data_IF_433974968594
#
_entry.id   IF_433974968594
#
_cell.length_a   1.000
_cell.length_b   1.000
_cell.length_c   1.000
_cell.angle_alpha   90.00
_cell.angle_beta   90.00
_cell.angle_gamma   90.00
#
_symmetry.space_group_name_H-M   'P 1'
#
loop_
_entity.id
_entity.type
_entity.pdbx_description
1 polymer ?
#
# COMPACT_ATOMS: atom_id res chain seq x y z
N UNK A 1 8.16 20.51 -48.24
CA UNK A 1 7.65 21.53 -48.52
C UNK A 1 5.80 21.27 -48.22
N UNK A 2 5.79 21.68 -46.48
CA UNK A 2 4.15 21.52 -46.10
C UNK A 2 4.60 22.37 -44.70
N UNK A 3 4.18 23.53 -44.47
CA UNK A 3 4.38 24.30 -43.55
C UNK A 3 3.32 24.10 -42.44
N UNK A 4 3.53 23.35 -41.21
CA UNK A 4 2.44 23.61 -40.01
C UNK A 4 2.74 24.68 -39.64
N UNK A 5 2.04 25.31 -38.93
CA UNK A 5 1.94 27.06 -38.55
C UNK A 5 0.95 26.28 -37.31
N UNK A 6 2.09 26.58 -36.34
CA UNK A 6 2.14 27.00 -34.65
C UNK A 6 1.02 28.09 -34.58
N UNK A 7 0.04 27.90 -33.63
CA UNK A 7 -1.37 29.08 -33.27
C UNK A 7 -0.89 28.54 -31.96
N UNK A 8 -0.07 29.59 -31.54
CA UNK A 8 -0.16 30.34 -30.44
C UNK A 8 -1.57 30.37 -29.70
N UNK A 9 -2.49 29.28 -29.16
CA UNK A 9 -3.72 29.36 -27.68
C UNK A 9 -3.26 30.11 -26.82
N UNK A 10 -3.01 31.42 -26.46
CA UNK A 10 -2.89 31.54 -25.08
C UNK A 10 -4.61 31.61 -24.47
N UNK A 11 -4.29 30.92 -22.50
CA UNK A 11 -5.56 30.72 -22.06
C UNK A 11 -5.82 29.29 -22.20
N UNK A 12 -5.63 28.56 -21.16
CA UNK A 12 -6.70 28.33 -20.20
C UNK A 12 -5.84 27.65 -18.89
N UNK A 13 -6.03 28.27 -17.84
CA UNK A 13 -6.37 28.14 -16.72
C UNK A 13 -6.63 27.23 -15.94
N UNK A 14 -6.47 25.59 -16.68
CA UNK A 14 -7.42 24.58 -16.32
C UNK A 14 -7.63 24.08 -14.85
N UNK A 15 -7.88 24.37 -14.08
CA UNK A 15 -8.44 23.40 -12.63
C UNK A 15 -7.90 22.18 -12.98
N UNK A 16 -6.13 21.75 -12.34
CA UNK A 16 -6.27 20.34 -11.73
C UNK A 16 -7.52 20.03 -10.79
N UNK A 17 -8.88 19.53 -11.62
CA UNK A 17 -8.90 18.46 -10.88
C UNK A 17 -8.36 17.49 -10.78
N UNK A 18 -7.93 17.34 -9.43
CA UNK A 18 -7.77 15.99 -8.59
C UNK A 18 -8.75 14.89 -8.88
N UNK A 19 -8.64 14.32 -10.10
CA UNK A 19 -9.77 12.95 -9.71
C UNK A 19 -9.53 12.49 -8.27
N UNK A 20 -10.35 12.82 -7.23
CA UNK A 20 -10.33 12.38 -5.74
C UNK A 20 -11.34 10.97 -6.30
N UNK A 21 -10.57 9.91 -6.40
CA UNK A 21 -11.60 8.69 -6.42
C UNK A 21 -12.01 8.08 -4.49
N UNK A 22 -12.09 9.66 -3.33
CA UNK A 22 -12.59 9.23 -2.30
C UNK A 22 -14.00 9.29 -2.30
N UNK A 23 -14.62 7.66 -1.93
CA UNK A 23 -15.86 7.88 -2.04
C UNK A 23 -16.54 8.98 -0.86
N UNK A 24 -17.50 9.53 -1.02
CA UNK A 24 -18.36 10.41 -0.08
C UNK A 24 -19.07 9.39 0.96
N UNK A 25 -18.86 9.63 2.06
CA UNK A 25 -19.74 8.92 3.20
C UNK A 25 -21.53 9.40 3.15
N UNK A 26 -22.52 8.50 3.25
CA UNK A 26 -24.13 8.80 3.63
C UNK A 26 -23.88 9.70 4.76
N UNK A 27 -23.10 9.26 5.79
CA UNK A 27 -23.44 10.72 6.96
C UNK A 27 -21.51 10.32 7.32
N UNK A 28 -21.42 11.27 8.09
CA UNK A 28 -20.10 11.90 8.86
C UNK A 28 -20.33 12.27 9.93
N UNK A 29 -19.53 11.87 11.41
CA UNK A 29 -19.72 12.32 12.81
C UNK A 29 -18.03 12.52 12.70
N UNK A 30 -17.30 13.77 12.35
CA UNK A 30 -15.82 13.89 12.36
C UNK A 30 -15.12 14.27 13.95
N UNK A 31 -15.93 14.48 14.95
CA UNK A 31 -15.83 15.08 15.93
C UNK A 31 -14.82 16.04 15.99
N UNK A 32 -14.92 17.28 15.78
CA UNK A 32 -13.31 17.98 15.44
C UNK A 32 -13.82 19.41 16.34
N UNK A 33 -15.26 19.12 16.71
CA UNK A 33 -15.64 20.38 17.69
C UNK A 33 -16.19 19.53 18.98
N UNK A 34 -16.57 20.54 19.94
CA UNK A 34 -17.32 19.84 21.50
C UNK A 34 -18.65 20.08 20.82
N UNK A 35 -19.44 20.68 20.01
CA UNK A 35 -20.55 20.82 19.67
C UNK A 35 -20.90 19.00 18.28
N UNK A 36 -19.61 18.87 18.05
CA UNK A 36 -19.86 17.46 17.10
C UNK A 36 -20.05 16.64 18.12
N UNK A 37 -19.72 16.54 19.03
CA UNK A 37 -19.31 15.14 20.02
C UNK A 37 -20.94 15.72 21.14
N UNK A 38 -21.31 16.73 21.29
CA UNK A 38 -22.54 16.76 21.94
C UNK A 38 -23.70 16.37 21.04
N UNK A 39 -23.26 16.26 20.01
CA UNK A 39 -24.85 15.48 19.38
C UNK A 39 -25.17 13.92 19.58
N UNK A 40 -23.65 13.29 20.37
CA UNK A 40 -23.96 11.97 21.00
C UNK A 40 -24.24 12.72 22.15
N UNK A 41 -24.83 10.66 22.92
CA UNK A 41 -25.14 10.28 24.28
C UNK A 41 -23.44 9.96 24.78
N UNK A 42 -23.66 10.18 26.23
CA UNK A 42 -22.76 9.39 27.09
C UNK A 42 -23.11 9.20 28.42
N UNK A 43 -24.60 8.08 28.21
CA UNK A 43 -25.35 7.73 29.73
C UNK A 43 -24.19 7.87 30.72
N UNK A 44 -23.23 7.45 30.95
CA UNK A 44 -22.33 7.47 31.95
C UNK A 44 -21.56 8.85 31.93
N UNK A 45 -21.26 9.58 31.29
CA UNK A 45 -20.42 10.69 31.59
C UNK A 45 -19.49 10.69 31.24
N UNK A 46 -18.74 9.19 30.84
CA UNK A 46 -17.70 8.93 30.75
C UNK A 46 -16.44 8.95 29.62
N UNK A 47 -17.00 9.25 28.73
CA UNK A 47 -16.71 9.70 27.50
C UNK A 47 -17.08 11.24 27.61
N UNK A 48 -15.49 11.84 26.60
CA UNK A 48 -15.04 13.33 26.60
C UNK A 48 -14.62 13.39 25.62
N UNK A 49 -14.97 14.80 25.15
CA UNK A 49 -14.02 15.62 23.69
C UNK A 49 -12.76 15.74 24.56
N UNK A 50 -12.04 15.36 23.35
CA UNK A 50 -10.16 16.04 23.71
C UNK A 50 -10.03 17.24 22.49
N UNK A 51 -10.21 18.43 22.28
CA UNK A 51 -9.32 19.27 21.41
C UNK A 51 -8.36 19.35 21.08
N UNK A 52 -7.28 18.46 21.44
CA UNK A 52 -6.11 17.88 20.98
C UNK A 52 -5.97 16.85 20.80
N UNK A 53 -6.82 15.57 20.73
CA UNK A 53 -6.85 14.53 20.37
C UNK A 53 -5.94 13.12 21.25
N UNK A 54 -6.23 13.91 22.12
CA UNK A 54 -5.35 13.32 23.39
C UNK A 54 -6.33 12.74 24.27
N UNK A 55 -5.90 11.45 25.00
CA UNK A 55 -6.36 10.81 26.00
C UNK A 55 -5.51 11.45 27.31
N UNK A 56 -4.65 12.39 27.27
CA UNK A 56 -3.46 12.68 28.44
C UNK A 56 -4.28 13.42 29.34
N UNK A 57 -5.70 14.12 29.28
CA UNK A 57 -6.50 14.57 30.06
C UNK A 57 -7.26 13.92 31.39
N UNK A 58 -6.82 13.09 30.85
CA UNK A 58 -7.67 11.61 31.87
C UNK A 58 -6.74 11.38 33.04
N UNK A 59 -5.50 10.94 32.53
CA UNK A 59 -4.17 10.21 33.14
C UNK A 59 -2.57 11.00 32.60
N UNK A 60 -1.96 12.03 32.99
CA UNK A 60 -1.26 12.15 32.20
C UNK A 60 0.35 11.57 32.92
N UNK A 61 0.22 10.38 33.45
CA UNK A 61 1.50 9.42 34.06
C UNK A 61 1.01 8.61 33.16
N UNK A 62 0.32 7.77 32.62
CA UNK A 62 -0.27 6.68 31.84
C UNK A 62 -0.35 7.20 30.42
N UNK A 63 -0.45 8.28 29.62
CA UNK A 63 -0.29 8.86 28.72
C UNK A 63 1.10 8.87 28.06
N UNK A 64 1.98 9.15 29.24
CA UNK A 64 4.14 8.93 28.44
C UNK A 64 4.28 9.85 27.23
N UNK A 65 3.62 10.74 27.08
CA UNK A 65 3.99 11.56 25.85
C UNK A 65 3.59 10.85 24.65
N UNK A 66 2.61 10.15 24.74
CA UNK A 66 2.15 9.61 23.17
C UNK A 66 1.46 10.99 22.27
N UNK A 67 1.41 10.27 20.68
CA UNK A 67 1.11 11.25 19.98
C UNK A 67 -0.67 11.32 20.14
N UNK A 68 -1.40 12.22 19.41
CA UNK A 68 -2.66 12.67 19.45
C UNK A 68 -2.85 11.45 18.48
N UNK A 69 -4.44 11.24 18.45
CA UNK A 69 -4.59 10.68 17.21
C UNK A 69 -4.49 11.17 15.66
N UNK A 70 -4.28 10.60 14.55
CA UNK A 70 -3.81 11.41 13.46
C UNK A 70 -5.24 11.14 12.58
N UNK A 71 -6.21 11.62 12.66
CA UNK A 71 -6.97 11.30 11.98
C UNK A 71 -7.33 12.09 10.33
N UNK A 72 -8.25 11.97 9.64
CA UNK A 72 -8.19 12.98 8.21
C UNK A 72 -8.73 14.39 8.58
N UNK A 73 -9.70 14.46 9.69
CA UNK A 73 -10.31 15.89 9.79
C UNK A 73 -9.82 16.97 10.34
N UNK A 74 -8.31 16.62 11.14
CA UNK A 74 -7.58 17.12 12.20
C UNK A 74 -8.16 17.43 13.05
N UNK A 75 -7.88 17.14 13.98
CA UNK A 75 -8.10 18.32 15.81
C UNK A 75 -8.81 17.74 16.68
N UNK A 76 -10.17 17.53 17.25
CA UNK A 76 -10.25 17.20 18.52
C UNK A 76 -11.04 15.42 18.35
N UNK A 77 -11.29 14.91 19.05
CA UNK A 77 -12.06 13.57 19.24
C UNK A 77 -12.61 13.01 20.21
N UNK A 78 -13.71 12.17 20.00
CA UNK A 78 -14.00 11.00 21.30
C UNK A 78 -13.06 10.60 22.02
N UNK A 79 -13.10 10.30 23.64
CA UNK A 79 -12.22 9.73 23.98
C UNK A 79 -12.88 9.59 25.61
N UNK A 80 -12.22 7.85 25.86
CA UNK A 80 -12.34 7.75 26.91
C UNK A 80 -10.74 7.24 27.90
N UNK A 81 -10.98 7.04 28.84
CA UNK A 81 -9.45 6.31 30.05
C UNK A 81 -10.10 6.01 31.20
N UNK A 82 -8.92 4.97 31.75
CA UNK A 82 -9.84 4.69 33.20
C UNK A 82 -10.85 4.26 33.62
N UNK A 83 -11.88 3.98 32.80
CA UNK A 83 -13.81 3.67 32.97
C UNK A 83 -14.09 3.05 31.78
N UNK A 84 -14.73 1.90 32.32
CA UNK A 84 -15.77 1.35 31.47
C UNK A 84 -16.41 2.89 30.82
N UNK A 85 -17.08 2.73 30.06
CA UNK A 85 -18.30 3.88 29.41
C UNK A 85 -18.81 3.38 27.68
N UNK A 86 -20.20 4.12 27.96
CA UNK A 86 -20.57 3.94 26.33
C UNK A 86 -20.36 5.17 25.54
N UNK A 87 -20.89 5.37 24.36
CA UNK A 87 -20.82 6.74 23.62
C UNK A 87 -22.01 5.91 21.99
N UNK A 88 -22.91 7.19 22.23
CA UNK A 88 -24.37 6.73 21.49
C UNK A 88 -24.51 7.49 20.49
N UNK A 89 -24.67 7.07 19.48
CA UNK A 89 -24.77 8.11 18.24
C UNK A 89 -26.42 8.88 18.55
N UNK A 90 -26.73 9.82 17.50
CA UNK A 90 -27.99 10.09 17.18
C UNK A 90 -28.59 8.91 15.94
N UNK A 91 -30.05 9.03 15.95
CA UNK A 91 -30.36 8.46 15.21
C UNK A 91 -29.77 8.59 13.69
N UNK A 92 -29.41 7.37 13.05
CA UNK A 92 -28.91 7.77 11.71
C UNK A 92 -30.30 6.88 10.89
N UNK A 93 -30.86 7.66 9.80
CA UNK A 93 -31.66 7.48 8.82
C UNK A 93 -30.98 6.97 7.77
N UNK A 94 -31.06 5.15 7.36
CA UNK A 94 -30.07 5.17 6.01
C UNK A 94 -31.58 4.36 5.14
N UNK A 95 -32.98 4.36 5.14
CA UNK A 95 -33.82 4.23 4.00
C UNK A 95 -33.13 4.18 2.73
N UNK A 96 -33.22 3.43 1.93
CA UNK A 96 -32.91 3.27 0.90
C UNK A 96 -31.76 2.48 0.71
N UNK A 97 -31.09 2.27 1.32
CA UNK A 97 -29.74 1.85 1.33
C UNK A 97 -29.31 0.45 1.53
N UNK A 98 -28.87 -0.49 0.35
CA UNK A 98 -28.90 -1.91 0.27
C UNK A 98 -27.86 -2.41 1.00
N UNK A 99 -26.64 -1.39 1.12
CA UNK A 99 -25.31 -2.16 2.03
C UNK A 99 -25.18 -0.94 2.74
N UNK A 100 -24.36 -1.03 4.04
CA UNK A 100 -23.91 -0.02 4.79
C UNK A 100 -22.70 -0.68 5.32
N UNK A 101 -21.81 0.07 5.86
CA UNK A 101 -20.47 -0.16 6.10
C UNK A 101 -19.76 1.13 7.28
N UNK A 102 -19.72 0.59 8.55
CA UNK A 102 -19.22 1.87 9.48
C UNK A 102 -17.89 1.64 9.53
N UNK A 103 -17.30 3.00 9.06
CA UNK A 103 -15.97 3.09 9.17
C UNK A 103 -15.30 4.00 10.24
N UNK A 104 -14.32 3.79 10.75
CA UNK A 104 -13.86 5.22 12.12
C UNK A 104 -12.17 5.01 12.41
N UNK A 105 -11.94 6.16 12.64
CA UNK A 105 -10.79 6.23 13.14
C UNK A 105 -10.46 5.70 14.71
N UNK A 106 -9.53 5.53 15.07
CA UNK A 106 -9.06 4.94 16.52
C UNK A 106 -7.39 4.94 16.80
N UNK A 107 -7.47 5.18 18.01
CA UNK A 107 -5.93 5.16 18.74
C UNK A 107 -6.67 4.49 20.17
N UNK A 108 -6.07 3.06 20.34
CA UNK A 108 -6.43 2.32 21.59
C UNK A 108 -5.51 1.27 22.13
N UNK A 109 -5.67 1.52 23.43
CA UNK A 109 -5.04 0.81 23.54
C UNK A 109 -5.41 0.13 25.43
N UNK A 110 -5.49 -1.57 25.42
CA UNK A 110 -5.74 -1.98 27.11
C UNK A 110 -4.90 -3.14 28.00
N UNK A 111 -5.47 -3.26 28.86
CA UNK A 111 -4.84 -4.68 29.50
C UNK A 111 -5.75 -5.68 29.52
N UNK A 112 -6.96 -5.96 29.33
CA UNK A 112 -7.64 -7.07 29.66
C UNK A 112 -9.52 -5.79 29.05
N UNK A 113 -10.27 -6.78 28.64
CA UNK A 113 -11.65 -6.41 28.63
C UNK A 113 -11.54 -5.99 27.02
N UNK A 114 -12.66 -5.67 26.46
CA UNK A 114 -13.47 -5.30 24.95
C UNK A 114 -13.43 -4.39 24.51
N UNK A 115 -13.65 -4.08 23.54
CA UNK A 115 -14.00 -2.86 22.42
C UNK A 115 -15.47 -3.49 21.75
N UNK A 116 -16.29 -2.91 21.81
CA UNK A 116 -17.76 -3.09 21.13
C UNK A 116 -18.19 -2.44 20.55
N UNK A 117 -18.41 -2.51 19.50
CA UNK A 117 -19.71 -1.57 18.55
C UNK A 117 -20.47 -2.69 18.42
N UNK A 118 -21.96 -1.73 18.90
CA UNK A 118 -23.35 -2.09 19.10
C UNK A 118 -23.74 -1.54 17.55
N UNK A 119 -24.84 -1.99 17.01
CA UNK A 119 -25.76 -1.23 16.32
C UNK A 119 -27.20 -1.83 16.33
N UNK A 120 -27.84 -0.88 16.42
CA UNK A 120 -29.63 -1.10 16.92
C UNK A 120 -30.23 -0.59 16.02
N UNK A 121 -31.54 -1.42 15.16
CA UNK A 121 -32.10 -1.12 14.51
C UNK A 121 -33.21 -0.57 14.87
N UNK A 122 -33.60 1.02 14.95
CA UNK A 122 -34.84 1.19 15.37
C UNK A 122 -36.33 1.52 14.79
N UNK A 123 -36.00 0.76 13.47
CA UNK A 123 -37.01 0.89 12.19
C UNK A 123 -37.94 -0.61 12.37
N UNK A 124 -37.00 -1.98 12.47
CA UNK A 124 -37.30 -2.96 12.64
C UNK A 124 -37.41 -3.73 14.02
N UNK A 125 -36.20 -2.86 15.11
CA UNK A 125 -36.19 -3.58 15.92
C UNK A 125 -34.86 -5.26 16.48
N UNK A 126 -33.88 -4.99 16.99
CA UNK A 126 -32.95 -5.91 16.69
C UNK A 126 -31.76 -5.11 17.38
N UNK A 127 -30.73 -5.97 17.29
CA UNK A 127 -29.58 -5.29 17.98
C UNK A 127 -27.79 -6.09 17.26
N UNK A 128 -26.88 -5.70 17.00
CA UNK A 128 -25.64 -6.80 16.59
C UNK A 128 -24.76 -6.53 17.18
N UNK A 129 -23.85 -7.34 17.55
CA UNK A 129 -22.23 -6.78 18.39
C UNK A 129 -21.43 -7.55 17.68
N UNK A 130 -20.10 -5.78 17.71
CA UNK A 130 -19.21 -6.03 17.00
C UNK A 130 -17.94 -6.15 17.61
N UNK A 131 -17.40 -6.89 18.34
CA UNK A 131 -16.16 -7.11 19.21
C UNK A 131 -14.93 -6.48 18.09
N UNK A 132 -14.51 -5.44 18.47
CA UNK A 132 -13.07 -4.85 18.22
C UNK A 132 -11.81 -5.04 18.52
N UNK A 133 -10.84 -4.91 17.98
CA UNK A 133 -9.39 -5.03 18.78
C UNK A 133 -9.14 -6.39 19.08
N UNK A 134 -9.37 -7.44 18.98
CA UNK A 134 -9.47 -8.88 19.53
C UNK A 134 -8.27 -9.39 19.06
N UNK A 135 -7.27 -8.30 18.53
CA UNK A 135 -5.89 -9.15 18.03
C UNK A 135 -4.75 -8.37 18.68
N UNK A 136 -5.32 -6.91 18.90
CA UNK A 136 -4.22 -6.39 20.40
C UNK A 136 -4.18 -7.40 21.39
N UNK A 137 -2.72 -7.47 21.65
CA UNK A 137 -2.64 -8.09 22.81
C UNK A 137 -2.45 -7.04 24.13
N UNK A 138 -2.39 -7.55 25.24
CA UNK A 138 -2.49 -6.78 26.44
C UNK A 138 -1.00 -5.95 26.88
N UNK A 139 -1.52 -4.72 27.12
CA UNK A 139 -0.26 -3.55 26.64
C UNK A 139 -0.09 -3.17 25.27
N UNK A 140 -0.03 -3.87 24.47
CA UNK A 140 0.11 -3.43 22.98
C UNK A 140 -0.89 -2.27 22.66
N UNK A 141 -1.06 -1.58 22.07
CA UNK A 141 -1.60 -0.35 21.06
C UNK A 141 -1.51 -0.34 19.73
N UNK A 142 -2.82 0.29 19.33
CA UNK A 142 -3.25 0.50 18.10
C UNK A 142 -1.86 1.74 17.18
N UNK A 143 -1.63 1.93 16.03
CA UNK A 143 -1.00 2.69 15.39
C UNK A 143 -2.47 4.05 15.67
N UNK A 144 -1.64 5.39 15.84
CA UNK A 144 -2.60 6.81 15.82
C UNK A 144 -3.59 7.06 14.63
N UNK A 145 -3.46 6.24 13.68
CA UNK A 145 -3.66 5.93 12.55
C UNK A 145 -4.70 5.05 12.56
N UNK A 146 -4.92 4.37 12.94
CA UNK A 146 -5.78 2.36 12.75
C UNK A 146 -7.22 2.77 12.45
N UNK A 147 -7.88 2.66 11.48
CA UNK A 147 -9.10 2.75 11.03
C UNK A 147 -9.91 1.08 11.05
N UNK A 148 -10.72 0.95 11.29
CA UNK A 148 -11.74 0.09 11.45
C UNK A 148 -12.98 0.12 10.58
N UNK A 149 -13.67 -0.77 9.98
CA UNK A 149 -14.21 -1.06 8.65
C UNK A 149 -14.77 -2.38 9.57
N UNK A 150 -16.13 -1.86 9.40
CA UNK A 150 -17.31 -2.96 9.84
C UNK A 150 -18.35 -2.95 9.03
N UNK A 151 -18.38 -4.35 8.20
CA UNK A 151 -19.87 -4.22 7.45
C UNK A 151 -21.43 -4.76 8.45
N UNK A 152 -21.76 -3.93 8.64
CA UNK A 152 -23.15 -3.44 9.24
C UNK A 152 -24.68 -4.15 8.58
N UNK A 153 -24.24 -4.41 7.14
CA UNK A 153 -25.62 -4.03 6.26
C UNK A 153 -27.00 -5.20 6.79
N UNK A 154 -26.32 -6.06 7.26
CA UNK A 154 -27.53 -7.25 8.12
C UNK A 154 -28.19 -6.46 8.70
N UNK A 155 -28.00 -5.51 9.34
CA UNK A 155 -28.82 -5.11 10.84
C UNK A 155 -29.35 -3.65 10.37
N UNK A 156 -28.46 -2.87 9.32
CA UNK A 156 -28.47 -1.45 8.89
C UNK A 156 -29.73 -1.29 7.84
N UNK A 157 -29.68 -1.97 6.65
CA UNK A 157 -29.76 -1.90 5.69
C UNK A 157 -31.47 -1.81 5.58
N UNK A 158 -31.84 -0.39 4.75
CA UNK A 158 -33.16 0.22 4.86
C UNK A 158 -33.49 0.37 6.28
N UNK A 159 -33.00 0.92 6.73
CA UNK A 159 -33.25 1.48 8.18
C UNK A 159 -33.11 2.57 9.03
N UNK A 160 -33.58 3.14 10.29
CA UNK A 160 -32.96 3.90 10.88
C UNK A 160 -32.46 3.15 12.12
N UNK A 161 -31.09 3.54 12.45
CA UNK A 161 -30.52 3.08 13.19
C UNK A 161 -29.82 3.47 14.48
N UNK A 162 -29.21 3.24 15.25
CA UNK A 162 -28.01 3.79 16.62
C UNK A 162 -26.55 2.87 16.71
N UNK A 163 -25.81 3.86 16.63
CA UNK A 163 -24.52 3.36 16.88
C UNK A 163 -24.12 3.56 18.26
N UNK A 164 -23.30 2.28 18.91
CA UNK A 164 -23.01 2.30 20.02
C UNK A 164 -21.50 2.05 20.17
N UNK A 165 -20.52 3.26 20.79
CA UNK A 165 -18.95 2.40 21.12
C UNK A 165 -18.81 1.80 22.58
N UNK A 166 -18.51 0.98 23.02
CA UNK A 166 -18.40 0.29 24.55
C UNK A 166 -17.03 -0.43 24.73
N UNK A 167 -16.30 0.95 25.46
CA UNK A 167 -14.98 0.72 26.01
C UNK A 167 -15.71 -0.30 28.04
N UNK A 168 -15.26 -1.88 27.39
CA UNK A 168 -15.79 -2.72 28.70
C UNK A 168 -14.60 -2.90 29.68
N UNK A 169 -13.26 -1.89 29.48
CA UNK A 169 -12.16 -2.15 30.32
C UNK A 169 -11.88 -0.60 30.84
N UNK A 170 -10.79 -1.17 32.22
CA UNK A 170 -10.77 0.16 33.33
C UNK A 170 -9.50 0.40 33.03
N UNK A 171 -8.28 0.34 32.29
CA UNK A 171 -7.39 0.33 32.17
C UNK A 171 -6.60 1.26 30.71
N UNK A 172 -6.00 1.93 30.93
CA UNK A 172 -5.53 2.83 29.25
C UNK A 172 -6.79 3.39 28.80
N UNK A 173 -7.10 3.27 27.21
CA UNK A 173 -7.85 4.67 26.48
C UNK A 173 -8.44 3.55 25.05
N UNK A 174 -9.67 4.50 24.75
CA UNK A 174 -9.84 4.24 23.99
C UNK A 174 -10.39 5.99 23.01
N UNK A 175 -9.35 6.19 21.91
CA UNK A 175 -9.68 7.31 21.17
C UNK A 175 -10.64 7.21 19.85
N UNK A 176 -11.53 8.33 19.99
CA UNK A 176 -12.52 7.74 18.25
C UNK A 176 -12.51 8.88 17.71
N UNK A 177 -12.32 8.81 15.93
CA UNK A 177 -12.52 9.80 15.12
C UNK A 177 -12.95 9.46 13.74
N UNK A 178 -13.34 10.29 13.19
CA UNK A 178 -14.09 9.76 12.33
C UNK A 178 -14.57 8.96 11.64
N UNK A 179 -15.98 9.00 12.65
CA UNK A 179 -17.17 8.18 12.51
C UNK A 179 -18.03 8.35 10.95
N UNK A 180 -18.12 7.36 10.05
CA UNK A 180 -18.66 7.78 9.02
C UNK A 180 -19.35 6.23 8.68
N UNK A 181 -20.29 6.77 7.14
CA UNK A 181 -20.95 5.38 7.35
C UNK A 181 -20.95 5.19 5.73
N UNK A 182 -20.74 4.41 4.84
CA UNK A 182 -20.84 4.05 3.67
C UNK A 182 -21.69 3.44 2.90
N UNK A 183 -22.27 3.50 1.65
CA UNK A 183 -22.83 2.40 0.97
C UNK A 183 -22.12 1.73 -0.18
N UNK A 184 -20.66 1.23 -0.36
CA UNK A 184 -20.00 0.62 -0.90
C UNK A 184 -18.97 0.26 0.15
N UNK A 185 -17.95 -0.65 0.64
CA UNK A 185 -17.00 -0.63 0.81
C UNK A 185 -15.83 -0.01 1.20
N UNK A 186 -15.63 0.64 2.38
CA UNK A 186 -14.93 2.16 2.13
C UNK A 186 -13.33 1.37 2.02
N UNK A 187 -12.73 1.37 1.03
CA UNK A 187 -11.23 0.93 0.78
C UNK A 187 -10.43 2.30 1.76
N UNK A 188 -9.45 1.59 2.55
CA UNK A 188 -8.10 2.42 3.28
C UNK A 188 -7.93 3.11 1.96
N UNK A 189 -7.89 4.49 2.42
CA UNK A 189 -7.12 5.97 1.59
C UNK A 189 -5.94 5.12 1.59
N UNK A 190 -5.36 4.90 0.36
CA UNK A 190 -3.79 5.03 -0.21
C UNK A 190 -3.55 6.20 0.70
N UNK A 191 -3.29 6.45 1.56
CA UNK A 191 -2.65 7.91 2.38
C UNK A 191 -1.36 7.15 2.94
N UNK A 192 -0.16 7.82 2.13
CA UNK A 192 1.41 7.01 2.79
C UNK A 192 1.35 7.62 3.90
N UNK A 193 0.94 8.69 5.22
CA UNK A 193 0.67 9.22 6.16
C UNK A 193 0.30 7.98 7.43
N UNK A 194 -0.77 6.62 6.36
CA UNK A 194 -1.12 5.64 7.83
C UNK A 194 -0.42 4.10 7.58
N UNK A 195 0.71 4.65 7.46
CA UNK A 195 1.93 3.55 6.73
C UNK A 195 3.18 3.87 7.90
N UNK A 196 3.33 5.24 8.08
CA UNK A 196 4.61 6.09 8.57
C UNK A 196 5.02 5.11 9.89
N UNK A 197 4.25 4.75 10.66
CA UNK A 197 4.36 4.08 12.07
C UNK A 197 4.25 2.32 12.13
N UNK A 198 3.78 2.11 10.83
CA UNK A 198 3.91 0.74 10.45
C UNK A 198 5.50 0.22 9.89
N UNK A 199 6.25 0.95 9.04
CA UNK A 199 7.60 1.08 8.49
C UNK A 199 8.54 1.00 9.91
N UNK A 200 8.77 1.92 10.67
CA UNK A 200 9.81 1.52 11.98
C UNK A 200 9.45 0.34 12.96
N UNK A 201 8.16 -0.18 12.87
CA UNK A 201 7.40 -0.74 13.77
C UNK A 201 8.28 -2.45 12.73
N UNK A 202 7.97 -2.54 11.74
CA UNK A 202 8.64 -3.56 11.09
C UNK A 202 9.99 -3.40 10.48
N UNK A 203 10.68 -2.34 11.03
CA UNK A 203 11.93 -2.59 11.12
C UNK A 203 12.51 -2.10 9.59
N UNK A 204 11.67 -0.91 8.91
CA UNK A 204 12.33 -0.52 7.69
C UNK A 204 12.37 1.04 7.91
N UNK A 205 13.85 1.79 7.47
CA UNK A 205 13.74 3.29 7.59
C UNK A 205 13.70 3.67 6.49
N UNK A 206 12.70 4.63 6.79
CA UNK A 206 12.18 5.77 5.76
C UNK A 206 12.64 6.80 6.21
N UNK A 207 12.33 8.02 4.78
CA UNK A 207 12.28 9.62 4.78
C UNK A 207 11.02 9.69 4.33
N UNK A 208 9.73 10.79 4.84
CA UNK A 208 8.92 11.30 4.33
C UNK A 208 9.01 12.27 3.37
N UNK A 209 8.44 12.64 1.96
CA UNK A 209 8.80 13.75 1.01
C UNK A 209 7.84 14.96 1.31
N UNK A 210 7.72 15.97 1.20
CA UNK A 210 6.97 16.96 0.68
C UNK A 210 5.59 16.73 0.92
N UNK A 211 4.88 16.05 0.32
CA UNK A 211 3.83 15.05 0.43
C UNK A 211 3.05 13.98 0.90
N UNK A 212 4.04 13.72 2.19
CA UNK A 212 4.36 12.68 3.00
C UNK A 212 4.65 11.24 2.63
N UNK A 213 4.90 11.10 1.40
CA UNK A 213 5.26 9.96 1.09
C UNK A 213 7.01 8.99 0.97
N UNK A 214 6.72 7.74 2.08
CA UNK A 214 8.03 7.04 2.16
C UNK A 214 8.89 6.74 1.91
N UNK A 215 10.06 7.31 1.62
CA UNK A 215 11.15 6.62 0.77
C UNK A 215 11.96 6.25 1.26
N UNK A 216 13.32 5.13 0.86
CA UNK A 216 14.17 4.56 1.42
C UNK A 216 15.33 5.92 0.77
N UNK A 217 16.04 6.03 2.92
CA UNK A 217 16.71 6.96 2.61
C UNK A 217 17.97 7.23 1.67
N UNK A 218 18.48 7.80 0.96
CA UNK A 218 19.61 7.90 0.03
C UNK A 218 20.08 6.80 -1.03
N UNK A 219 18.59 6.27 -0.94
CA UNK A 219 18.07 5.64 -2.27
C UNK A 219 17.02 6.24 -3.41
N UNK A 220 17.69 5.98 -4.79
CA UNK A 220 17.90 6.55 -6.02
C UNK A 220 17.15 5.40 -6.90
N UNK A 221 16.24 5.58 -7.84
CA UNK A 221 15.70 4.83 -8.94
C UNK A 221 15.97 5.13 -10.18
N UNK A 222 16.93 5.11 -11.01
CA UNK A 222 17.46 5.24 -12.59
C UNK A 222 17.18 4.81 -13.86
N UNK A 223 16.60 5.38 -14.57
CA UNK A 223 16.48 4.82 -15.75
C UNK A 223 17.66 5.45 -16.53
N UNK A 224 18.11 4.43 -17.16
CA UNK A 224 19.48 4.87 -18.04
C UNK A 224 18.86 5.37 -19.62
N UNK A 225 19.48 5.91 -20.29
CA UNK A 225 18.82 6.53 -21.81
C UNK A 225 19.48 4.75 -22.57
N UNK A 226 18.50 4.39 -23.66
CA UNK A 226 19.16 2.82 -24.15
C UNK A 226 19.72 3.10 -24.77
N UNK A 227 20.93 2.16 -25.13
CA UNK A 227 22.15 2.11 -25.51
C UNK A 227 23.11 3.10 -25.77
N UNK A 228 23.40 3.29 -24.01
CA UNK A 228 24.54 4.56 -23.36
C UNK A 228 25.44 3.96 -23.17
N UNK A 229 25.98 3.86 -23.31
CA UNK A 229 27.95 3.62 -23.27
C UNK A 229 27.78 2.79 -21.82
N UNK A 230 27.92 2.05 -20.82
CA UNK A 230 28.37 1.79 -19.49
C UNK A 230 29.68 2.37 -18.75
N UNK A 231 30.37 2.66 -19.67
CA UNK A 231 32.01 2.85 -18.81
C UNK A 231 31.66 5.16 -18.55
N UNK A 232 30.37 5.38 -19.31
CA UNK A 232 29.44 7.00 -18.84
C UNK A 232 29.00 6.72 -17.69
N UNK A 233 27.82 5.56 -17.81
CA UNK A 233 27.39 5.37 -16.48
C UNK A 233 27.95 5.49 -15.10
N UNK A 234 29.06 4.33 -15.24
CA UNK A 234 30.18 4.45 -14.27
C UNK A 234 30.78 5.76 -14.08
N UNK A 235 31.36 6.71 -14.90
CA UNK A 235 31.95 7.62 -14.77
C UNK A 235 30.76 9.06 -14.09
N UNK A 236 29.60 8.96 -14.45
CA UNK A 236 28.38 9.36 -14.04
C UNK A 236 28.29 9.37 -12.52
N UNK A 237 27.96 8.03 -12.13
CA UNK A 237 27.91 7.43 -10.46
C UNK A 237 29.26 7.95 -9.91
N UNK A 238 30.26 7.47 -10.35
CA UNK A 238 31.83 8.59 -9.58
C UNK A 238 31.45 10.36 -9.56
N UNK A 239 31.01 10.45 -10.66
CA UNK A 239 31.00 12.46 -10.16
C UNK A 239 30.12 12.32 -9.31
N UNK A 240 29.10 11.54 -9.31
CA UNK A 240 28.31 12.02 -8.06
C UNK A 240 28.55 11.63 -7.02
N UNK A 241 29.41 10.76 -6.48
CA UNK A 241 29.50 9.74 -5.07
C UNK A 241 28.40 8.59 -5.10
N UNK A 242 27.76 8.41 -6.20
CA UNK A 242 26.83 7.19 -6.10
C UNK A 242 27.39 6.28 -6.44
N UNK A 243 26.70 4.93 -5.34
CA UNK A 243 27.24 3.72 -5.16
C UNK A 243 26.30 2.82 -6.68
N UNK A 244 26.44 1.57 -6.85
CA UNK A 244 25.49 1.60 -7.36
C UNK A 244 25.18 0.12 -6.66
N UNK A 245 23.59 -0.06 -6.06
CA UNK A 245 23.50 -1.11 -5.37
C UNK A 245 22.98 -2.55 -5.97
N UNK A 246 22.06 -2.37 -6.88
CA UNK A 246 21.31 -3.30 -7.47
C UNK A 246 20.72 -2.85 -9.31
N UNK A 247 20.86 -3.56 -10.31
CA UNK A 247 20.26 -3.39 -11.82
C UNK A 247 19.57 -4.85 -11.89
N UNK A 248 18.64 -4.11 -12.94
CA UNK A 248 17.37 -5.25 -13.93
C UNK A 248 17.35 -4.33 -14.71
N UNK A 249 16.80 -5.91 -15.97
CA UNK A 249 16.18 -5.53 -17.28
C UNK A 249 17.57 -4.89 -18.05
N UNK A 250 18.43 -5.86 -18.18
CA UNK A 250 20.18 -5.60 -18.94
C UNK A 250 20.50 -4.37 -18.39
N UNK A 251 20.28 -4.00 -16.95
CA UNK A 251 21.10 -2.31 -16.42
C UNK A 251 20.10 -1.16 -17.19
N UNK A 252 19.43 -1.29 -17.80
CA UNK A 252 18.12 -0.58 -17.64
C UNK A 252 17.48 0.64 -16.76
N UNK A 253 17.41 0.00 -15.63
CA UNK A 253 16.71 0.03 -14.68
C UNK A 253 18.10 0.08 -13.43
N UNK A 254 18.49 1.11 -12.89
CA UNK A 254 19.72 1.00 -11.49
C UNK A 254 18.76 1.03 -10.06
N UNK A 255 19.06 1.00 -9.10
CA UNK A 255 19.09 1.55 -7.79
C UNK A 255 20.54 1.85 -6.98
N UNK A 256 20.63 3.15 -7.38
CA UNK A 256 21.57 3.98 -6.76
C UNK A 256 21.90 4.35 -4.84
N UNK A 257 22.54 4.09 -4.66
CA UNK A 257 22.74 4.58 -2.70
C UNK A 257 23.59 6.13 -3.31
N UNK A 258 22.90 6.62 -2.58
CA UNK A 258 23.83 8.44 -2.87
C UNK A 258 24.75 8.63 -1.08
N UNK A 259 25.94 9.14 -1.40
CA UNK A 259 26.62 9.04 -0.05
C UNK A 259 26.41 10.23 0.41
N UNK A 260 26.40 10.36 2.15
CA UNK A 260 25.93 11.64 2.83
C UNK A 260 26.92 13.17 2.33
N UNK A 261 27.80 12.89 1.33
CA UNK A 261 28.36 14.01 1.25
C UNK A 261 27.98 14.64 -0.29
N UNK A 262 27.02 14.15 -0.81
CA UNK A 262 26.24 15.32 -1.94
C UNK A 262 25.10 16.11 -1.69
N UNK A 263 24.93 16.71 -0.45
CA UNK A 263 24.34 17.98 -0.12
C UNK A 263 24.95 18.91 1.00
N UNK A 264 26.04 18.84 0.74
CA UNK A 264 26.36 20.56 1.40
C UNK A 264 27.15 21.66 0.34
N UNK A 265 26.27 22.92 0.66
CA UNK A 265 27.06 24.02 0.37
C UNK A 265 28.01 24.35 1.29
N UNK A 266 28.96 25.50 0.80
CA UNK A 266 29.74 25.94 1.76
C UNK A 266 29.21 26.50 3.09
N UNK A 267 27.94 26.41 3.51
CA UNK A 267 27.62 27.03 4.52
C UNK A 267 26.91 26.35 5.87
N UNK A 268 26.86 24.93 5.34
CA UNK A 268 26.15 23.79 6.88
C UNK A 268 24.89 23.61 7.03
N UNK A 269 23.96 24.43 5.68
CA UNK A 269 22.83 24.55 5.86
C UNK A 269 22.19 23.17 5.01
N UNK A 270 21.89 22.08 5.82
CA UNK A 270 20.70 21.03 5.50
C UNK A 270 19.83 22.05 4.10
N UNK A 271 19.71 21.49 3.50
CA UNK A 271 18.39 21.95 2.85
C UNK A 271 17.47 20.60 3.22
N UNK A 272 16.71 21.63 4.05
CA UNK A 272 15.31 20.60 4.00
C UNK A 272 14.23 21.10 3.29
N UNK A 273 13.56 20.12 2.99
CA UNK A 273 12.13 20.09 2.19
C UNK A 273 12.07 20.66 0.56
N UNK A 274 11.95 19.56 -0.35
CA UNK A 274 11.54 19.33 -1.67
C UNK A 274 12.20 20.16 -2.80
N UNK A 275 11.72 20.30 -4.36
CA UNK A 275 10.74 19.52 -4.91
C UNK A 275 11.46 18.17 -5.61
N UNK A 276 11.32 17.46 -6.50
CA UNK A 276 11.62 16.67 -7.90
C UNK A 276 13.22 17.10 -8.22
N UNK A 277 13.83 16.16 -8.50
CA UNK A 277 14.90 16.68 -9.38
C UNK A 277 14.33 17.29 -10.68
N UNK A 278 14.67 18.63 -10.53
CA UNK A 278 14.25 19.59 -11.63
C UNK A 278 15.46 19.00 -12.34
N UNK A 279 15.31 17.90 -13.28
CA UNK A 279 15.78 18.17 -14.79
C UNK A 279 15.19 18.65 -15.48
N UNK A 280 15.03 19.90 -15.48
CA UNK A 280 14.83 21.16 -16.84
C UNK A 280 16.04 21.00 -17.03
N UNK A 281 15.82 20.25 -18.49
CA UNK A 281 16.80 20.32 -19.74
C UNK A 281 17.18 22.02 -19.99
N UNK A 282 18.49 22.06 -19.83
CA UNK A 282 19.62 23.07 -20.42
C UNK A 282 20.57 23.69 -19.51
N UNK A 283 21.68 22.95 -19.84
CA UNK A 283 22.72 24.29 -20.18
C UNK A 283 23.11 23.77 -21.78
N UNK A 284 21.88 23.97 -23.10
CA UNK A 284 22.69 24.06 -24.32
C UNK A 284 23.80 24.80 -24.33
N UNK A 285 24.94 24.15 -24.02
CA UNK A 285 26.28 24.16 -24.46
C UNK A 285 26.93 23.01 -24.29
N UNK A 286 27.74 22.42 -25.32
CA UNK A 286 28.44 20.94 -25.38
C UNK A 286 27.66 20.00 -25.11
N UNK A 287 27.67 19.07 -26.54
CA UNK A 287 27.45 17.68 -26.76
C UNK A 287 27.65 16.89 -25.92
N UNK A 288 26.93 17.18 -24.37
CA UNK A 288 26.94 15.98 -23.72
C UNK A 288 25.13 14.95 -23.95
N UNK A 289 25.99 13.31 -24.54
CA UNK A 289 25.00 12.53 -24.25
C UNK A 289 24.21 13.20 -22.72
N UNK A 290 22.59 12.75 -23.01
CA UNK A 290 21.66 12.79 -21.77
C UNK A 290 22.47 11.18 -21.49
N UNK A 291 22.71 10.69 -20.35
CA UNK A 291 22.77 9.45 -20.23
C UNK A 291 21.32 8.44 -19.07
N UNK A 292 20.91 9.68 -18.31
CA UNK A 292 19.50 9.14 -17.62
C UNK A 292 18.56 9.86 -17.75
N UNK A 293 17.22 8.87 -18.22
CA UNK A 293 16.37 9.55 -18.68
C UNK A 293 15.43 9.82 -17.91
N UNK A 294 14.93 9.18 -16.48
CA UNK A 294 14.43 9.72 -15.60
C UNK A 294 15.15 9.22 -14.18
N UNK A 295 14.95 10.05 -12.84
CA UNK A 295 15.42 9.41 -11.55
C UNK A 295 14.11 9.65 -10.65
N UNK A 296 13.81 8.83 -10.10
CA UNK A 296 12.94 9.08 -8.34
C UNK A 296 13.46 8.39 -7.24
N UNK A 297 13.27 8.97 -5.90
CA UNK A 297 13.22 8.34 -4.88
C UNK A 297 12.94 7.29 -4.95
N UNK A 298 13.51 5.84 -4.04
CA UNK A 298 13.13 4.54 -4.55
C UNK A 298 11.64 4.57 -2.64
N UNK A 299 10.51 5.19 -3.61
CA UNK A 299 9.56 4.76 -2.73
C UNK A 299 9.11 3.67 -1.95
N UNK A 300 8.60 3.74 -0.96
CA UNK A 300 7.57 2.35 -0.43
C UNK A 300 6.08 2.41 -1.22
N UNK A 301 6.33 0.93 -0.99
CA UNK A 301 4.84 0.42 -1.72
C UNK A 301 4.16 -0.81 -0.83
N UNK A 302 3.24 -0.93 -0.54
CA UNK A 302 1.99 -1.96 0.38
C UNK A 302 1.57 -2.71 0.01
N UNK A 303 1.53 -4.50 0.11
CA UNK A 303 0.55 -5.31 0.25
C UNK A 303 -0.49 -5.38 1.48
N UNK A 304 -1.42 -5.27 1.39
CA UNK A 304 -2.75 -4.69 2.61
C UNK A 304 -3.74 -6.34 2.56
N UNK A 305 -3.05 -7.28 3.45
CA UNK A 305 -3.61 -8.80 3.76
C UNK A 305 -3.16 -8.87 5.50
N UNK A 306 -3.60 -10.03 5.73
CA UNK A 306 -3.21 -10.44 6.95
C UNK A 306 -1.73 -11.33 6.96
N UNK A 307 -0.98 -11.57 6.73
CA UNK A 307 0.40 -12.35 6.38
C UNK A 307 0.05 -13.48 7.40
N UNK A 308 0.03 -15.06 5.76
CA UNK A 308 0.58 -16.25 6.37
C UNK A 308 2.07 -16.08 5.94
N UNK A 309 3.16 -15.71 6.75
CA UNK A 309 4.45 -16.38 7.00
C UNK A 309 5.23 -17.37 6.55
N UNK A 310 5.48 -17.72 5.46
CA UNK A 310 6.48 -18.41 4.95
C UNK A 310 7.49 -18.51 4.86
N UNK A 311 9.02 -18.38 6.12
CA UNK A 311 9.92 -17.81 6.06
C UNK A 311 11.32 -18.38 5.35
N UNK A 312 10.71 -19.07 4.58
CA UNK A 312 12.22 -19.92 3.57
C UNK A 312 11.38 -20.13 2.15
N UNK A 313 11.95 -19.33 1.31
CA UNK A 313 11.41 -19.47 0.11
C UNK A 313 12.96 -19.43 -0.60
N UNK A 314 13.52 -20.99 -0.94
CA UNK A 314 14.58 -21.50 -1.45
C UNK A 314 14.73 -21.27 -3.34
N UNK A 315 16.15 -21.27 -4.10
CA UNK A 315 15.92 -21.43 -5.36
C UNK A 315 14.81 -22.32 -6.12
N UNK A 316 14.95 -22.26 -6.96
CA UNK A 316 13.44 -23.25 -7.84
C UNK A 316 14.46 -24.00 -8.35
N UNK A 317 13.49 -25.13 -8.08
CA UNK A 317 14.05 -26.76 -8.91
C UNK A 317 13.32 -27.04 -9.59
N UNK A 318 13.86 -28.40 -10.52
CA UNK A 318 13.15 -29.36 -11.22
C UNK A 318 12.09 -29.88 -10.69
N UNK A 319 11.85 -30.08 -9.58
CA UNK A 319 11.08 -31.00 -9.29
C UNK A 319 9.51 -29.77 -8.71
N UNK A 320 9.98 -28.71 -8.40
CA UNK A 320 9.35 -27.40 -8.57
C UNK A 320 8.49 -27.02 -9.83
N UNK A 321 8.68 -27.49 -11.11
CA UNK A 321 8.15 -27.30 -12.05
C UNK A 321 7.50 -28.34 -12.46
N UNK A 322 8.18 -29.98 -12.10
CA UNK A 322 7.23 -30.76 -12.40
C UNK A 322 5.41 -30.99 -12.70
N UNK A 323 5.12 -29.99 -11.65
CA UNK A 323 3.53 -30.05 -11.71
C UNK A 323 2.86 -28.94 -12.79
N UNK A 324 3.93 -28.32 -13.05
CA UNK A 324 3.60 -26.67 -14.31
C UNK A 324 3.48 -27.60 -15.62
N UNK A 325 2.20 -27.25 -16.43
CA UNK A 325 2.28 -27.73 -17.73
C UNK A 325 3.04 -26.59 -18.45
N UNK A 326 3.67 -27.46 -20.01
CA UNK A 326 4.23 -26.16 -21.02
C UNK A 326 3.19 -25.32 -21.39
N UNK A 327 3.47 -23.80 -21.39
CA UNK A 327 2.62 -22.89 -21.53
C UNK A 327 1.93 -23.10 -23.11
N UNK A 328 0.90 -22.70 -23.49
CA UNK A 328 0.32 -22.51 -24.90
C UNK A 328 0.43 -21.24 -25.81
N UNK A 329 0.96 -21.28 -26.65
CA UNK A 329 1.37 -20.04 -27.60
C UNK A 329 0.84 -19.13 -27.26
N UNK A 330 -0.90 -19.31 -27.75
CA UNK A 330 -1.92 -18.34 -27.56
C UNK A 330 -2.50 -17.67 -27.05
N UNK A 331 -2.34 -17.86 -25.46
CA UNK A 331 -2.89 -17.73 -24.35
C UNK A 331 -2.34 -16.23 -23.87
N UNK A 332 -3.35 -15.71 -23.40
CA UNK A 332 -3.27 -14.07 -22.84
C UNK A 332 -2.49 -14.19 -21.60
N UNK A 333 -0.75 -13.80 -21.64
CA UNK A 333 -0.26 -13.53 -20.62
C UNK A 333 -0.83 -12.56 -19.65
N UNK A 334 -0.74 -12.96 -18.37
CA UNK A 334 -0.97 -12.03 -17.06
C UNK A 334 -0.30 -12.00 -16.19
N UNK A 335 0.69 -10.36 -15.79
CA UNK A 335 1.59 -10.21 -14.98
C UNK A 335 1.21 -10.31 -13.57
N UNK A 336 1.53 -11.06 -12.38
CA UNK A 336 0.82 -10.23 -11.29
C UNK A 336 2.04 -10.14 -10.42
N UNK A 337 2.33 -8.88 -10.40
CA UNK A 337 3.16 -8.04 -9.08
C UNK A 337 3.07 -7.70 -7.96
N UNK A 338 3.63 -8.82 -7.25
CA UNK A 338 2.79 -9.02 -5.30
C UNK A 338 4.05 -9.68 -4.71
N UNK A 339 3.01 -10.08 -3.42
CA UNK A 339 4.12 -10.97 -2.91
C UNK A 339 4.29 -12.23 -3.32
N UNK A 340 4.26 -12.90 -4.47
CA UNK A 340 4.45 -13.69 -4.98
C UNK A 340 3.15 -14.39 -5.41
N UNK A 341 3.39 -15.80 -5.91
CA UNK A 341 2.15 -16.81 -6.37
C UNK A 341 2.51 -18.46 -5.96
N UNK A 342 1.60 -18.63 -5.27
CA UNK A 342 1.55 -19.95 -4.92
C UNK A 342 1.39 -20.80 -6.06
N UNK A 343 2.04 -20.85 -6.89
CA UNK A 343 2.62 -21.67 -8.34
C UNK A 343 2.09 -23.45 -8.07
N UNK A 344 2.06 -23.63 -6.83
CA UNK A 344 2.13 -25.18 -6.43
C UNK A 344 0.32 -25.78 -6.14
N UNK A 345 0.08 -24.54 -5.92
CA UNK A 345 -1.71 -24.24 -5.63
C UNK A 345 -2.42 -25.34 -6.96
N UNK A 346 -3.15 -26.18 -6.07
CA UNK A 346 -4.22 -27.13 -7.33
C UNK A 346 -5.13 -26.75 -8.15
N UNK A 347 -5.50 -25.02 -8.13
CA UNK A 347 -5.97 -24.28 -8.44
C UNK A 347 -5.26 -23.17 -9.30
N UNK A 348 -4.34 -23.22 -9.23
CA UNK A 348 -3.22 -22.39 -9.61
C UNK A 348 -2.40 -23.01 -10.80
N UNK A 349 -1.50 -23.78 -10.64
CA UNK A 349 -0.70 -24.74 -11.28
C UNK A 349 -0.78 -24.77 -12.83
N UNK A 350 -2.42 -25.15 -13.18
CA UNK A 350 -2.70 -25.28 -14.37
C UNK A 350 -2.71 -23.45 -15.26
N UNK A 351 -2.78 -22.52 -14.42
CA UNK A 351 -2.60 -21.17 -15.12
C UNK A 351 -1.14 -20.57 -15.17
N UNK A 352 -0.36 -21.20 -14.54
CA UNK A 352 1.28 -20.52 -14.30
C UNK A 352 2.01 -20.64 -15.90
N UNK A 353 2.13 -19.92 -16.33
CA UNK A 353 2.93 -19.81 -17.58
C UNK A 353 4.41 -20.60 -17.37
N UNK A 354 4.76 -21.44 -17.91
CA UNK A 354 6.13 -21.76 -18.02
C UNK A 354 6.64 -21.80 -19.51
N UNK A 355 7.56 -20.63 -19.53
CA UNK A 355 8.62 -20.48 -20.49
C UNK A 355 9.53 -21.38 -20.89
N UNK A 356 9.39 -21.89 -22.64
CA UNK A 356 11.00 -22.56 -22.58
C UNK A 356 12.33 -22.22 -22.27
N UNK A 357 12.58 -21.78 -20.77
CA UNK A 357 13.99 -21.62 -20.68
C UNK A 357 14.50 -22.72 -19.52
N UNK A 358 15.60 -22.73 -19.58
CA UNK A 358 15.99 -24.42 -19.06
C UNK A 358 16.98 -24.04 -18.00
N UNK A 359 16.25 -24.16 -16.27
CA UNK A 359 17.16 -23.85 -15.51
C UNK A 359 17.75 -24.58 -15.16
N UNK A 360 19.03 -23.89 -14.38
CA UNK A 360 20.38 -23.93 -13.73
C UNK A 360 21.33 -24.23 -15.24
N UNK A 361 21.23 -23.65 -16.00
CA UNK A 361 22.30 -23.65 -17.36
C UNK A 361 23.04 -22.19 -16.76
N UNK A 362 22.68 -21.18 -15.88
CA UNK A 362 23.26 -20.04 -15.35
C UNK A 362 23.20 -18.96 -16.89
N UNK A 363 22.48 -19.00 -17.73
CA UNK A 363 22.33 -18.28 -19.26
C UNK A 363 20.81 -17.80 -19.20
N UNK A 364 20.35 -16.77 -20.12
CA UNK A 364 19.25 -16.32 -20.13
C UNK A 364 18.81 -17.12 -21.63
N UNK A 365 18.48 -17.89 -21.70
CA UNK A 365 17.86 -19.28 -23.26
C UNK A 365 17.07 -17.98 -24.07
N UNK A 366 16.30 -17.13 -23.54
CA UNK A 366 15.33 -16.20 -24.44
C UNK A 366 15.93 -14.79 -24.34
N UNK A 367 16.33 -14.45 -23.86
CA UNK A 367 17.02 -12.75 -24.23
C UNK A 367 16.35 -11.98 -23.35
N UNK A 368 15.90 -12.27 -22.32
CA UNK A 368 14.64 -11.60 -21.42
C UNK A 368 15.55 -11.04 -20.10
N UNK A 369 16.27 -10.84 -20.33
CA UNK A 369 16.77 -10.37 -19.53
C UNK A 369 17.25 -10.84 -17.73
N UNK A 370 16.75 -12.12 -17.61
CA UNK A 370 16.44 -12.78 -16.84
C UNK A 370 17.05 -14.22 -17.00
N UNK A 371 17.98 -14.77 -15.84
CA UNK A 371 18.61 -15.66 -16.04
C UNK A 371 17.99 -17.08 -15.35
N UNK A 372 17.44 -17.96 -16.01
CA UNK A 372 17.21 -19.16 -15.16
C UNK A 372 15.59 -19.30 -15.12
N UNK A 373 14.78 -18.17 -15.37
CA UNK A 373 13.57 -17.70 -15.08
C UNK A 373 12.20 -18.39 -15.56
N UNK A 374 12.26 -19.80 -15.53
CA UNK A 374 11.30 -20.77 -16.41
C UNK A 374 9.53 -20.27 -16.03
N UNK A 375 9.45 -19.85 -14.78
CA UNK A 375 8.22 -19.26 -14.38
C UNK A 375 7.56 -17.84 -13.83
N UNK A 376 8.55 -17.13 -14.24
CA UNK A 376 8.70 -15.75 -13.87
C UNK A 376 9.62 -15.63 -12.80
N UNK A 377 10.02 -14.47 -12.17
CA UNK A 377 11.11 -13.76 -11.34
C UNK A 377 10.46 -13.44 -9.93
N UNK A 378 11.51 -13.20 -9.11
CA UNK A 378 11.53 -12.84 -7.30
C UNK A 378 12.94 -11.79 -7.53
N UNK A 379 12.20 -10.34 -7.43
CA UNK A 379 12.74 -9.29 -7.62
C UNK A 379 13.47 -8.77 -6.18
N UNK A 380 12.73 -9.32 -4.71
CA UNK A 380 12.73 -8.91 -3.83
C UNK A 380 14.37 -9.95 -3.09
N UNK A 381 14.47 -10.97 -3.63
CA UNK A 381 15.49 -12.02 -3.01
C UNK A 381 16.99 -11.72 -3.34
N UNK A 382 17.75 -11.44 -2.71
CA UNK A 382 19.10 -10.54 -2.55
C UNK A 382 20.27 -11.79 -2.89
N UNK A 383 19.29 -13.34 -3.23
CA UNK A 383 20.24 -14.66 -3.91
C UNK A 383 20.89 -14.35 -5.13
N UNK A 384 22.21 -14.94 -5.57
CA UNK A 384 22.78 -15.06 -6.76
C UNK A 384 21.45 -15.00 -7.80
N UNK A 385 20.96 -16.07 -8.21
CA UNK A 385 19.69 -16.53 -9.03
C UNK A 385 18.32 -16.42 -8.01
N UNK A 386 18.02 -15.13 -8.53
CA UNK A 386 16.70 -15.00 -7.58
C UNK A 386 15.14 -15.48 -8.51
N UNK A 387 14.81 -16.58 -8.71
CA UNK A 387 13.97 -17.24 -10.05
C UNK A 387 12.96 -17.63 -9.37
N UNK A 388 12.54 -17.60 -7.53
CA UNK A 388 11.33 -18.44 -7.29
C UNK A 388 10.52 -17.63 -7.28
N UNK A 389 9.71 -17.12 -7.44
CA UNK A 389 8.70 -16.07 -7.60
C UNK A 389 7.64 -16.47 -6.14
N UNK A 390 7.39 -17.38 -5.22
CA UNK A 390 6.82 -18.41 -4.30
C UNK A 390 6.07 -17.48 -3.40
N UNK A 391 4.66 -17.11 -3.16
CA UNK A 391 4.36 -16.41 -2.13
C UNK A 391 4.09 -17.07 -0.90
N UNK A 392 5.19 -15.49 -0.02
CA UNK A 392 5.19 -15.98 1.48
C UNK A 392 4.72 -15.13 1.90
N UNK A 393 3.44 -14.04 1.67
CA UNK A 393 2.63 -13.38 2.54
C UNK A 393 1.26 -14.00 2.45
N UNK A 394 0.70 -14.62 0.89
CA UNK A 394 -1.03 -14.47 1.30
C UNK A 394 -1.48 -13.88 -0.21
N UNK A 395 -1.17 -12.77 -0.50
CA UNK A 395 -1.56 -11.68 -0.99
C UNK A 395 -1.22 -11.82 -2.47
N UNK A 396 -0.66 -12.39 -2.95
CA UNK A 396 -0.28 -12.31 -4.37
C UNK A 396 -1.11 -13.96 -5.03
N UNK A 397 -1.46 -15.02 -3.76
CA UNK A 397 -1.96 -16.15 -4.71
C UNK A 397 -3.25 -15.97 -4.55
N UNK A 398 -3.76 -14.82 -3.43
CA UNK A 398 -5.22 -14.74 -3.42
C UNK A 398 -5.27 -13.58 -4.29
N UNK A 399 -5.13 -12.86 -5.07
CA UNK A 399 -4.84 -12.36 -5.80
C UNK A 399 -4.84 -13.02 -7.12
N UNK A 400 -4.01 -13.82 -7.59
CA UNK A 400 -3.90 -15.06 -8.53
C UNK A 400 -5.19 -15.99 -8.54
N UNK A 401 -5.57 -16.21 -7.56
CA UNK A 401 -6.97 -16.88 -7.62
C UNK A 401 -7.96 -16.31 -7.87
N UNK A 402 -8.14 -14.84 -7.80
CA UNK A 402 -9.79 -14.01 -7.97
C UNK A 402 -9.62 -13.51 -9.76
N UNK A 403 -7.95 -14.15 -10.64
CA UNK A 403 -8.12 -13.84 -11.99
C UNK A 403 -8.46 -14.63 -11.99
N UNK A 404 -7.75 -15.80 -11.72
CA UNK A 404 -8.11 -17.25 -12.54
C UNK A 404 -9.88 -17.71 -12.46
N UNK A 405 -10.21 -17.95 -11.42
CA UNK A 405 -11.99 -17.85 -10.84
C UNK A 405 -12.14 -16.89 -11.74
N UNK A 406 -12.39 -15.49 -11.79
CA UNK A 406 -13.26 -15.01 -12.73
C UNK A 406 -12.74 -14.88 -13.87
N UNK A 407 -11.80 -14.76 -14.56
CA UNK A 407 -11.88 -15.51 -15.60
C UNK A 407 -12.13 -17.14 -16.76
N UNK A 408 -11.97 -18.06 -15.41
CA UNK A 408 -12.72 -19.48 -15.73
C UNK A 408 -14.60 -18.94 -15.71
N UNK A 409 -14.41 -18.06 -15.17
CA UNK A 409 -16.46 -18.02 -14.79
C UNK A 409 -16.88 -16.92 -16.27
N UNK A 410 -16.00 -16.08 -16.37
CA UNK A 410 -15.89 -15.60 -17.97
C UNK A 410 -16.10 -15.48 -19.14
N UNK A 411 -14.74 -16.56 -19.42
CA UNK A 411 -14.19 -17.71 -20.51
C UNK A 411 -14.95 -18.73 -20.68
N UNK A 412 -15.90 -18.38 -21.77
CA UNK A 412 -16.79 -19.65 -22.25
C UNK A 412 -16.27 -20.33 -23.12
N UNK A 413 -15.79 -20.08 -24.00
CA UNK A 413 -15.16 -21.16 -25.75
C UNK A 413 -13.60 -20.04 -25.62
N UNK A 414 -13.07 -21.06 -26.20
CA UNK A 414 -11.36 -20.47 -26.77
C UNK A 414 -10.60 -19.50 -26.10
N UNK A 415 -10.97 -19.16 -24.77
CA UNK A 415 -10.10 -18.30 -24.21
C UNK A 415 -9.07 -18.85 -23.48
N UNK A 416 -7.86 -18.26 -23.52
CA UNK A 416 -6.50 -19.29 -23.01
C UNK A 416 -5.93 -17.84 -22.21
N UNK A 417 -5.50 -18.27 -20.87
CA UNK A 417 -4.69 -17.16 -20.61
C UNK A 417 -3.55 -18.37 -19.46
N UNK A 418 -2.31 -17.33 -19.38
CA UNK A 418 -1.46 -17.55 -18.32
C UNK A 418 -0.87 -16.51 -17.30
N UNK A 419 -0.88 -16.87 -16.14
CA UNK A 419 -0.29 -15.75 -15.07
C UNK A 419 1.42 -15.95 -15.08
N UNK A 420 1.91 -15.10 -15.06
CA UNK A 420 3.35 -15.10 -14.92
C UNK A 420 3.54 -14.11 -13.54
N UNK A 421 3.89 -15.07 -12.11
CA UNK A 421 4.35 -14.23 -10.93
C UNK A 421 5.50 -13.55 -11.11
N UNK A 422 5.45 -12.22 -10.67
CA UNK A 422 6.47 -11.58 -10.51
C UNK A 422 6.39 -11.23 -8.68
N UNK A 423 7.38 -11.50 -7.84
CA UNK A 423 7.50 -11.15 -6.76
C UNK A 423 8.29 -9.91 -6.34
N UNK A 424 7.25 -9.08 -5.87
CA UNK A 424 8.13 -7.53 -6.38
C UNK A 424 7.96 -7.40 -4.26
N UNK A 425 6.95 -7.95 -3.65
CA UNK A 425 6.63 -7.63 -1.98
C UNK A 425 6.97 -8.74 -1.56
N UNK A 426 7.97 -8.16 -0.02
CA UNK A 426 8.84 -9.11 0.75
C UNK A 426 7.67 -9.93 1.81
N UNK A 427 8.01 -11.08 2.36
CA UNK A 427 6.74 -11.24 3.34
C UNK A 427 6.17 -10.63 4.67
N UNK A 428 6.37 -9.49 4.75
CA UNK A 428 5.83 -8.30 4.92
C UNK A 428 4.96 -7.48 4.29
N UNK A 429 4.97 -8.17 3.07
CA UNK A 429 4.33 -7.11 2.04
C UNK A 429 4.34 -6.24 2.07
N UNK A 430 5.79 -5.68 1.66
CA UNK A 430 6.60 -4.47 1.60
C UNK A 430 7.42 -4.82 -0.05
N UNK A 431 7.31 -3.31 -0.84
CA UNK A 431 8.02 -3.03 -1.57
C UNK A 431 8.36 -1.36 -2.08
N UNK A 432 9.97 -1.24 -2.52
CA UNK A 432 9.83 -0.46 -3.22
C UNK A 432 9.47 -0.66 -4.71
N UNK A 433 9.63 1.37 -5.54
CA UNK A 433 9.45 1.30 -6.28
C UNK A 433 10.93 1.02 -7.84
N UNK A 434 11.76 0.62 -6.99
CA UNK A 434 12.57 -0.44 -7.54
C UNK A 434 12.34 -1.71 -8.11
N UNK A 435 11.69 -2.24 -6.90
CA UNK A 435 11.14 -3.51 -7.37
C UNK A 435 10.08 -3.88 -8.34
N UNK A 436 9.28 -2.64 -8.00
CA UNK A 436 7.79 -3.01 -9.07
C UNK A 436 7.95 -2.15 -10.44
N UNK A 437 9.07 -1.19 -10.49
CA UNK A 437 9.31 -0.38 -11.71
C UNK A 437 9.80 -2.02 -12.51
N UNK A 438 10.95 -2.87 -11.96
CA UNK A 438 11.78 -3.97 -12.49
C UNK A 438 11.02 -4.61 -13.13
N UNK A 439 9.87 -5.26 -12.51
CA UNK A 439 8.59 -6.40 -12.68
C UNK A 439 7.85 -5.47 -14.02
N UNK A 440 7.75 -4.48 -14.06
CA UNK A 440 7.01 -3.60 -14.31
C UNK A 440 7.85 -4.19 -15.92
N UNK A 441 8.95 -3.52 -16.09
CA UNK A 441 9.86 -3.88 -17.26
C UNK A 441 10.44 -4.91 -18.05
N UNK A 442 10.18 -6.14 -16.93
CA UNK A 442 10.35 -7.27 -17.13
C UNK A 442 8.97 -8.13 -17.58
N UNK A 443 7.96 -7.35 -17.33
CA UNK A 443 6.89 -8.29 -17.68
C UNK A 443 6.69 -7.38 -19.63
N UNK A 444 6.96 -6.47 -19.81
CA UNK A 444 7.35 -6.14 -21.36
C UNK A 444 8.06 -6.76 -22.30
N UNK A 445 9.18 -6.91 -21.25
CA UNK A 445 10.08 -8.00 -22.15
C UNK A 445 9.59 -9.89 -22.73
N UNK A 446 8.65 -9.90 -21.70
CA UNK A 446 8.08 -11.12 -21.09
C UNK A 446 6.52 -10.64 -22.48
N UNK A 447 6.42 -9.93 -22.97
CA UNK A 447 5.55 -9.73 -24.03
C UNK A 447 3.56 -10.07 -23.19
N UNK A 448 4.28 -9.53 -21.95
CA UNK A 448 2.71 -9.49 -21.12
C UNK A 448 1.70 -8.72 -21.56
N UNK A 449 0.49 -9.46 -21.36
CA UNK A 449 -0.51 -8.60 -22.25
C UNK A 449 -1.42 -7.46 -21.17
N UNK A 450 -1.24 -8.02 -20.01
CA UNK A 450 -2.07 -7.42 -19.02
C UNK A 450 -1.18 -7.56 -17.59
N UNK A 451 -0.40 -6.31 -17.13
CA UNK A 451 -0.68 -6.21 -16.11
C UNK A 451 -1.47 -6.23 -14.97
N UNK A 452 -0.99 -6.78 -13.25
CA UNK A 452 -1.99 -6.61 -12.50
C UNK A 452 -1.01 -6.28 -11.33
N UNK A 453 -1.09 -5.10 -10.47
CA UNK A 453 0.07 -4.51 -9.67
C UNK A 453 -0.95 -3.99 -8.65
N UNK A 454 -1.03 -5.00 -7.56
CA UNK A 454 -2.25 -4.71 -6.84
C UNK A 454 -1.78 -3.90 -5.09
#
# INVERSE_FOLDING_TARGET
METLRFCILTTCLSLLATFSFAQSPIVAFPFDSEDDFMEWDTPDGNWQWVDDGKAEVFNTTLWDGRDSILSRSQGGAAAIAGTPGVLVSPPIDLSGESQVFLRFNQYYRALEGSTVVRVRNLSGGGQEFFTINQNVLPQVETGPRAVEVIDITSIAADATVEISFFFETSQYFWIIDDVELYNTFPYPETRPAQYRDTFPALGYAYTPDDAGWPYIPNEIVVQIVPGTDPDSVVALRDTLGAKLIDSCVCNALQLWELGDSVITNQNGMLFPVGPTLDILERVKGTSSSVIIQEADPNYYTVAQLQPEMITDNPSLTQNDLAGIPDAINDAVRIAVLDTGVDYKHERLSDYIYKKPDALNNATDDDNNCAEDDPIGWDFVSEVDISNNPMDDHSHGKHVAGIIAQTLDQACTEGCRFHIIPYKTHDAQGVSSLYQVACATYQAIEDSVAVINDS
#
